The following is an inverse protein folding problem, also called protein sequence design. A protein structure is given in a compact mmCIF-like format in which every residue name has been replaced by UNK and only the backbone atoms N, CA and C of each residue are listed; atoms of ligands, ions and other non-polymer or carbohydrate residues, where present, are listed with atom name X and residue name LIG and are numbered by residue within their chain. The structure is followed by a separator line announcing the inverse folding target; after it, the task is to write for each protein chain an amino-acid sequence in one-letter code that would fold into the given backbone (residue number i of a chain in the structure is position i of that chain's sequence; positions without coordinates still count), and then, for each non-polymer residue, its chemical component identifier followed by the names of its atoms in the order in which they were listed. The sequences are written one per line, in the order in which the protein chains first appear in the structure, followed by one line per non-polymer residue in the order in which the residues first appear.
data_IF_201021808309
#
_entry.id   IF_201021808309
#
_cell.length_a   1.000
_cell.length_b   1.000
_cell.length_c   1.000
_cell.angle_alpha   90.00
_cell.angle_beta   90.00
_cell.angle_gamma   90.00
#
_symmetry.space_group_name_H-M   'P 1'
#
loop_
_entity.id
_entity.type
_entity.pdbx_description
1 polymer ?
#
# COMPACT_ATOMS: atom_id res chain seq x y z
N UNK A 1 0.24 4.03 17.55
CA UNK A 1 -0.44 4.78 15.96
C UNK A 1 -0.13 4.06 15.31
N UNK A 2 0.84 3.18 14.92
CA UNK A 2 1.30 2.16 14.00
C UNK A 2 0.08 1.26 13.84
N UNK A 3 -0.20 0.50 15.15
CA UNK A 3 -1.16 -0.85 15.67
C UNK A 3 -2.50 -0.41 15.13
N UNK A 4 -2.97 1.14 15.70
CA UNK A 4 -4.19 1.66 15.98
C UNK A 4 -4.30 1.57 14.09
N UNK A 5 -3.41 2.42 13.67
CA UNK A 5 -4.17 2.45 12.09
C UNK A 5 -4.27 1.27 11.64
N UNK A 6 -3.26 0.25 11.28
CA UNK A 6 -3.86 -0.87 11.34
C UNK A 6 -4.94 -1.93 11.20
N UNK A 7 -5.07 -1.57 12.76
CA UNK A 7 -6.20 -2.34 13.59
C UNK A 7 -7.99 -1.57 12.57
N UNK A 8 -8.01 -0.17 12.43
CA UNK A 8 -8.69 0.62 11.97
C UNK A 8 -9.20 0.19 10.32
N UNK A 9 -8.19 0.08 9.38
CA UNK A 9 -8.48 -0.46 8.44
C UNK A 9 -8.29 -1.49 8.22
N UNK A 10 -7.77 -2.83 8.74
CA UNK A 10 -8.13 -3.95 9.01
C UNK A 10 -10.07 -4.52 9.32
N UNK A 11 -10.51 -3.90 10.14
CA UNK A 11 -11.71 -3.85 10.48
C UNK A 11 -12.37 -3.31 9.39
N UNK A 12 -12.48 -2.27 8.56
CA UNK A 12 -13.08 -1.75 7.18
C UNK A 12 -12.74 -3.03 6.37
N UNK A 13 -11.61 -3.03 6.07
CA UNK A 13 -11.81 -4.20 5.02
C UNK A 13 -12.44 -5.78 5.17
N UNK A 14 -12.67 -6.02 6.63
CA UNK A 14 -13.40 -7.04 6.55
C UNK A 14 -14.83 -7.22 5.82
N UNK A 15 -15.22 -5.75 5.69
CA UNK A 15 -16.88 -5.80 4.84
C UNK A 15 -16.40 -5.71 3.80
N UNK A 16 -14.89 -5.84 2.65
CA UNK A 16 -15.00 -5.62 1.56
C UNK A 16 -15.57 -4.47 0.67
N UNK A 17 -14.97 -3.59 1.25
CA UNK A 17 -15.93 -1.97 0.30
C UNK A 17 -14.99 -2.59 -0.94
N UNK A 18 -15.89 -1.31 -2.04
CA UNK A 18 -15.46 -1.94 -3.55
C UNK A 18 -14.33 -0.45 -3.60
N UNK A 19 -14.48 0.70 -3.01
CA UNK A 19 -13.64 1.45 -3.32
C UNK A 19 -13.20 2.12 -1.78
N UNK A 20 -11.90 2.65 -2.04
CA UNK A 20 -11.79 3.83 -0.67
C UNK A 20 -11.94 5.18 -1.06
N UNK A 21 -12.32 6.23 -0.38
CA UNK A 21 -12.92 7.31 -0.68
C UNK A 21 -11.83 8.29 0.56
N UNK A 22 -11.15 7.51 1.47
CA UNK A 22 -10.85 8.37 1.89
C UNK A 22 -9.04 8.25 1.96
N UNK A 23 -8.47 9.24 2.14
CA UNK A 23 -6.95 8.92 1.73
C UNK A 23 -5.79 8.95 2.42
N UNK A 24 -6.15 8.67 3.30
CA UNK A 24 -5.30 8.39 4.77
C UNK A 24 -5.60 6.75 5.01
N UNK A 25 -6.51 5.94 4.39
CA UNK A 25 -7.10 4.79 4.70
C UNK A 25 -6.05 4.67 3.05
N UNK A 26 -6.59 5.21 2.01
CA UNK A 26 -5.41 4.63 0.66
C UNK A 26 -3.81 4.35 0.59
N UNK A 27 -3.91 5.59 1.28
CA UNK A 27 -2.05 5.82 1.32
C UNK A 27 -1.29 4.58 2.83
N UNK A 28 -2.12 4.14 3.75
CA UNK A 28 -1.82 3.04 4.27
C UNK A 28 -2.15 1.42 3.28
N UNK A 29 -3.42 1.62 2.74
CA UNK A 29 -3.04 0.59 1.31
C UNK A 29 -2.01 -0.15 0.65
N UNK A 30 -1.77 1.52 0.07
CA UNK A 30 -0.88 1.49 -0.50
C UNK A 30 0.69 1.27 -0.51
N UNK A 31 0.89 1.79 0.62
CA UNK A 31 2.08 1.51 1.72
C UNK A 31 2.29 0.12 1.97
N UNK A 32 1.45 -0.25 2.75
CA UNK A 32 1.57 -1.63 3.20
C UNK A 32 1.47 -2.87 2.04
N UNK A 33 0.71 -2.58 1.24
CA UNK A 33 0.48 -3.45 -0.23
C UNK A 33 2.13 -3.70 -0.59
N UNK A 34 2.77 -2.60 -1.04
CA UNK A 34 4.18 -2.29 -1.72
C UNK A 34 5.17 -3.03 -0.83
N UNK A 35 4.91 -2.46 0.69
CA UNK A 35 5.98 -3.09 1.31
C UNK A 35 5.79 -4.70 1.84
N UNK A 36 4.60 -5.06 1.85
CA UNK A 36 4.22 -6.68 1.57
C UNK A 36 5.23 -7.42 0.13
N UNK A 37 4.85 -6.68 -1.09
CA UNK A 37 5.73 -7.11 -2.29
C UNK A 37 6.85 -7.42 -2.09
N UNK A 38 7.78 -6.10 -1.41
CA UNK A 38 8.97 -6.01 -1.61
C UNK A 38 9.49 -6.93 -0.60
N UNK A 39 8.69 -7.22 0.59
CA UNK A 39 9.51 -7.59 1.79
C UNK A 39 9.39 -9.66 1.68
N UNK A 40 8.50 -9.94 0.83
CA UNK A 40 8.13 -11.18 0.56
C UNK A 40 8.86 -12.15 -0.41
N UNK A 41 9.78 -11.23 -1.31
CA UNK A 41 10.44 -11.28 -2.44
C UNK A 41 11.97 -10.14 -2.09
N UNK A 42 12.29 -9.64 -1.69
CA UNK A 42 13.54 -8.72 -1.65
C UNK A 42 13.58 -7.68 -0.19
N UNK A 43 13.88 -8.44 1.01
CA UNK A 43 13.72 -7.62 2.81
C UNK A 43 14.94 -6.36 2.20
N UNK A 44 16.33 -6.26 0.94
CA UNK A 44 16.79 -5.37 0.93
C UNK A 44 16.77 -4.19 0.75
N UNK A 45 15.28 -4.13 -0.32
CA UNK A 45 14.67 -3.15 -1.39
C UNK A 45 14.13 -1.97 -0.92
N UNK A 46 13.37 -1.95 0.67
CA UNK A 46 12.54 -1.14 1.21
C UNK A 46 13.06 0.59 0.66
N UNK A 47 14.11 0.84 -0.07
CA UNK A 47 14.08 2.24 -0.81
C UNK A 47 13.14 2.75 -1.79
N UNK A 48 12.98 1.25 -2.37
CA UNK A 48 11.47 1.77 -3.48
C UNK A 48 10.30 2.26 -2.55
N UNK A 49 10.05 1.55 -1.25
CA UNK A 49 9.05 2.46 -0.48
C UNK A 49 8.86 3.76 -0.03
N UNK A 50 10.06 4.35 -0.05
CA UNK A 50 10.88 5.78 0.08
C UNK A 50 10.06 6.29 -1.26
N UNK A 51 10.42 5.83 -2.07
CA UNK A 51 9.95 6.41 -3.43
C UNK A 51 8.81 7.34 -3.69
N UNK A 52 7.61 6.50 -2.67
CA UNK A 52 5.73 6.80 -2.46
C UNK A 52 6.21 8.21 -1.76
N UNK A 53 7.01 8.47 -1.01
CA UNK A 53 7.28 9.61 0.01
C UNK A 53 7.41 10.96 -0.77
N UNK A 54 8.16 10.76 -2.05
CA UNK A 54 8.64 11.81 -2.99
C UNK A 54 7.82 12.07 -4.14
N UNK A 55 6.51 11.33 -3.83
CA UNK A 55 5.50 12.01 -4.74
C UNK A 55 4.47 13.28 -4.60
N UNK A 56 3.66 13.81 -5.37
CA UNK A 56 3.19 14.80 -5.45
C UNK A 56 1.62 14.85 -5.39
N UNK A 57 1.04 13.31 -5.67
CA UNK A 57 -0.44 13.13 -6.47
C UNK A 57 -0.45 11.82 -5.76
N UNK A 58 -1.58 11.36 -5.87
CA UNK A 58 -2.23 9.72 -6.02
C UNK A 58 -2.00 9.53 -7.36
N UNK A 59 -1.92 10.03 -8.62
CA UNK A 59 -1.57 9.34 -9.74
C UNK A 59 0.05 9.02 -9.73
N UNK A 60 1.06 9.91 -8.83
CA UNK A 60 2.01 9.38 -8.79
C UNK A 60 2.18 8.14 -7.89
N UNK A 61 1.37 8.54 -7.04
CA UNK A 61 1.62 7.05 -6.18
C UNK A 61 1.36 5.69 -6.88
N UNK A 62 0.11 6.02 -7.67
CA UNK A 62 -0.25 4.94 -8.29
C UNK A 62 0.87 4.10 -9.06
N UNK A 63 1.61 5.26 -10.00
CA UNK A 63 2.53 4.93 -11.02
C UNK A 63 4.07 4.02 -10.60
N UNK A 64 4.25 4.93 -9.27
CA UNK A 64 4.96 4.03 -8.28
C UNK A 64 4.83 2.41 -7.83
N UNK A 65 3.44 2.69 -7.56
CA UNK A 65 3.08 1.22 -7.08
C UNK A 65 3.07 0.27 -8.09
N UNK A 66 3.18 0.94 -8.90
CA UNK A 66 2.62 -0.18 -10.45
C UNK A 66 4.32 -0.44 -10.84
N UNK A 67 5.19 0.58 -10.52
CA UNK A 67 6.70 0.38 -11.03
C UNK A 67 7.08 -1.38 -9.37
N UNK A 68 6.56 -1.36 -8.64
CA UNK A 68 7.24 -1.77 -7.52
C UNK A 68 6.08 -3.13 -8.21
N UNK A 69 4.84 -3.24 -8.28
CA UNK A 69 4.39 -4.54 -8.54
C UNK A 69 4.99 -5.16 -10.07
N UNK A 70 5.49 -4.45 -10.81
CA UNK A 70 6.43 -4.81 -12.18
C UNK A 70 7.32 -5.31 -12.11
N UNK A 71 8.41 -5.08 -11.14
CA UNK A 71 9.74 -5.45 -10.85
C UNK A 71 9.37 -6.57 -9.08
N UNK A 72 8.58 -6.92 -8.44
CA UNK A 72 8.82 -7.62 -7.35
C UNK A 72 7.23 -8.70 -7.09
N UNK A 73 5.99 -7.60 -8.02
CA UNK A 73 5.34 -8.67 -7.59
C UNK A 73 4.66 -10.01 -8.93
N UNK A 74 5.91 -10.16 -9.27
CA UNK A 74 5.83 -11.33 -10.21
C UNK A 74 7.07 -12.78 -9.62
N UNK A 75 7.73 -13.06 -10.20
CA UNK A 75 8.89 -14.21 -9.97
C UNK A 75 9.49 -13.92 -8.44
N UNK A 76 8.89 -14.97 -7.59
CA UNK A 76 8.96 -15.18 -6.30
C UNK A 76 8.34 -14.78 -5.29
N UNK A 77 7.82 -13.82 -5.84
CA UNK A 77 6.18 -13.21 -4.68
C UNK A 77 4.93 -14.45 -5.10
N UNK A 78 4.92 -15.03 -3.82
CA UNK A 78 4.18 -16.24 -3.25
C UNK A 78 2.62 -16.19 -3.39
N UNK A 79 2.18 -14.49 -3.23
CA UNK A 79 0.93 -14.24 -3.01
C UNK A 79 0.22 -13.40 -4.24
N UNK A 80 1.16 -13.56 -5.67
CA UNK A 80 0.43 -13.04 -6.26
C UNK A 80 -0.81 -13.28 -7.21
N UNK A 81 -1.17 -14.98 -6.59
CA UNK A 81 -2.77 -14.99 -7.25
C UNK A 81 -3.45 -15.16 -5.95
N UNK A 82 -3.43 -14.71 -4.67
CA UNK A 82 -3.79 -14.71 -3.34
C UNK A 82 -5.19 -13.44 -3.72
N UNK A 83 -6.25 -14.05 -3.26
CA UNK A 83 -7.64 -13.21 -3.56
C UNK A 83 -7.51 -12.21 -2.65
N UNK A 84 -6.77 -12.22 -1.78
CA UNK A 84 -6.53 -10.84 -0.64
C UNK A 84 -5.67 -9.49 -1.49
N UNK A 85 -4.43 -10.46 -2.12
CA UNK A 85 -3.52 -9.09 -3.00
C UNK A 85 -4.33 -8.32 -4.09
N UNK A 86 -5.19 -9.48 -4.63
CA UNK A 86 -5.58 -8.91 -6.21
C UNK A 86 -7.01 -8.15 -5.40
N UNK A 87 -7.55 -8.29 -4.36
CA UNK A 87 -8.28 -7.04 -3.45
C UNK A 87 -7.70 -6.20 -3.34
N UNK A 88 -6.57 -6.11 -2.51
CA UNK A 88 -5.74 -4.89 -2.31
C UNK A 88 -5.17 -4.07 -3.21
N UNK A 89 -4.98 -5.06 -4.69
CA UNK A 89 -4.62 -4.04 -5.38
C UNK A 89 -5.63 -3.31 -6.30
N UNK A 90 -7.13 -3.98 -6.35
CA UNK A 90 -8.24 -3.22 -6.88
C UNK A 90 -8.22 -2.50 -5.93
N UNK A 91 -8.29 -1.82 -4.87
CA UNK A 91 -8.41 -0.32 -3.78
C UNK A 91 -7.24 0.28 -4.08
N UNK A 92 -6.12 -0.05 -4.37
CA UNK A 92 -5.01 0.90 -5.22
C UNK A 92 -4.89 1.64 -6.40
N UNK A 93 -6.08 0.89 -7.28
CA UNK A 93 -6.36 1.19 -8.77
C UNK A 93 -7.24 2.06 -8.87
N UNK A 94 -8.53 2.26 -7.59
CA UNK A 94 -9.68 2.89 -7.62
C UNK A 94 -9.60 3.75 -6.52
N UNK A 95 -8.41 4.84 -7.27
CA UNK A 95 -8.68 6.34 -6.03
C UNK A 95 -8.49 7.56 -7.01
N UNK A 96 -9.08 8.37 -6.58
CA UNK A 96 -9.23 10.13 -7.49
C UNK A 96 -7.97 10.52 -6.88
N UNK A 97 -7.67 11.01 -8.69
CA UNK A 97 -6.54 12.11 -8.95
C UNK A 97 -6.35 13.20 -7.54
N UNK A 98 -5.42 13.38 -6.97
CA UNK A 98 -5.19 14.71 -6.03
C UNK A 98 -3.90 15.12 -5.62
N UNK A 99 -3.41 15.73 -5.19
CA UNK A 99 -2.75 16.54 -4.83
C UNK A 99 -2.12 16.21 -3.18
N UNK A 100 -0.80 15.79 -2.60
CA UNK A 100 -0.48 15.39 -1.52
C UNK A 100 0.11 16.54 -0.79
N UNK A 101 -0.57 17.11 0.31
CA UNK A 101 -0.17 17.36 1.52
C UNK A 101 1.04 16.92 1.72
N UNK A 102 2.23 18.24 2.72
CA UNK A 102 3.06 17.72 3.50
C UNK A 102 2.67 16.61 4.58
N UNK A 103 1.54 16.70 4.89
CA UNK A 103 1.02 15.90 6.00
C UNK A 103 0.99 14.67 5.39
N UNK A 104 0.50 14.20 4.37
CA UNK A 104 -0.06 12.99 3.44
C UNK A 104 1.57 12.18 3.35
N UNK A 105 2.74 13.35 3.00
CA UNK A 105 3.83 12.29 2.70
C UNK A 105 4.44 11.98 4.56
N UNK A 106 4.03 12.77 5.26
CA UNK A 106 4.35 12.41 6.72
C UNK A 106 3.59 11.13 7.08
N UNK A 107 2.68 11.22 7.00
CA UNK A 107 1.36 9.47 6.88
C UNK A 107 2.29 8.32 5.95
N UNK A 108 2.51 8.92 4.64
CA UNK A 108 3.33 7.76 4.41
C UNK A 108 4.70 7.30 4.88
N UNK A 109 5.94 8.07 5.20
CA UNK A 109 6.60 7.52 6.10
C UNK A 109 6.36 6.77 7.27
N UNK A 110 5.08 6.88 8.16
CA UNK A 110 4.75 6.39 9.15
C UNK A 110 4.34 5.63 8.96
N UNK A 111 3.69 4.80 7.60
CA UNK A 111 3.14 3.66 7.68
C UNK A 111 4.41 2.61 7.00
N UNK A 112 5.56 3.16 6.56
CA UNK A 112 6.31 2.50 5.90
C UNK A 112 7.30 1.68 7.32
N UNK A 113 6.79 2.29 8.31
CA UNK A 113 7.11 1.64 9.42
C UNK A 113 6.52 0.43 9.98
N UNK A 114 5.17 0.08 9.90
CA UNK A 114 4.23 -0.91 10.13
C UNK A 114 4.81 -2.06 9.48
N UNK A 115 5.22 -2.84 10.89
CA UNK A 115 5.49 -4.42 10.43
C UNK A 115 4.71 -5.37 10.46
N UNK A 116 3.31 -4.99 10.44
CA UNK A 116 2.18 -6.30 10.11
C UNK A 116 1.60 -5.53 8.54
N UNK A 117 1.39 -6.87 7.66
CA UNK A 117 0.71 -6.81 6.41
C UNK A 117 -0.89 -7.26 6.32
N UNK A 118 -1.63 -6.33 5.93
CA UNK A 118 -2.74 -6.67 5.66
C UNK A 118 -3.01 -8.13 4.22
N UNK A 119 -2.07 -8.03 4.06
CA UNK A 119 -1.93 -9.01 2.82
C UNK A 119 -2.30 -10.67 3.71
N UNK A 120 -1.79 -11.01 4.61
CA UNK A 120 -1.97 -12.25 5.54
C UNK A 120 -3.16 -12.25 6.63
N UNK A 121 -3.98 -10.80 6.66
CA UNK A 121 -4.66 -10.91 7.65
C UNK A 121 -6.02 -10.61 7.38
N UNK A 122 -6.69 -10.11 6.15
CA UNK A 122 -8.06 -9.68 5.54
C UNK A 122 -8.80 -10.83 4.89
#
# INVERSE_FOLDING_TARGET
MGNEIYTSIKEKLKAKPKKLTDLDQWLFVVVNTAKSIIDNTSKNNLDNVVKLYDCNSTSQIQHEFDIIQGKFGREGFSQRYSPVYIYLCSLVANFPNQELSNKDKELIMQYSTVETYLLYEI
#
